data_IF_368520688428
#
_entry.id   IF_368520688428
#
_cell.length_a   1.000
_cell.length_b   1.000
_cell.length_c   1.000
_cell.angle_alpha   90.00
_cell.angle_beta   90.00
_cell.angle_gamma   90.00
#
_symmetry.space_group_name_H-M   'P 1'
#
loop_
_entity.id
_entity.type
_entity.pdbx_description
1 polymer ?
#
# COMPACT_ATOMS: atom_id res chain seq x y z
N UNK A 1 -39.75 -23.02 -54.13
CA UNK A 1 -39.50 -23.34 -53.10
C UNK A 1 -38.29 -23.59 -52.91
N UNK A 2 -37.99 -22.30 -51.62
CA UNK A 2 -36.29 -22.39 -51.44
C UNK A 2 -35.68 -22.02 -50.03
N UNK A 3 -35.26 -22.93 -49.62
CA UNK A 3 -35.04 -23.64 -48.43
C UNK A 3 -33.22 -23.50 -48.33
N UNK A 4 -32.30 -22.57 -48.22
CA UNK A 4 -31.14 -22.30 -48.03
C UNK A 4 -30.69 -22.47 -46.14
N UNK A 5 -30.08 -23.98 -46.00
CA UNK A 5 -29.90 -23.72 -44.68
C UNK A 5 -28.76 -23.11 -44.12
N UNK A 6 -28.89 -22.07 -43.36
CA UNK A 6 -27.68 -21.60 -42.82
C UNK A 6 -27.03 -22.31 -41.72
N UNK A 7 -25.88 -22.58 -42.21
CA UNK A 7 -25.09 -23.34 -40.28
C UNK A 7 -24.29 -22.23 -40.26
N UNK A 8 -24.98 -21.69 -38.96
CA UNK A 8 -24.24 -20.48 -37.71
C UNK A 8 -22.79 -21.46 -37.38
N UNK A 9 -21.95 -21.07 -37.67
CA UNK A 9 -20.37 -21.28 -37.09
C UNK A 9 -20.77 -20.50 -35.51
N UNK A 10 -20.76 -21.09 -34.38
CA UNK A 10 -20.50 -20.67 -33.15
C UNK A 10 -19.01 -20.58 -32.79
N UNK A 11 -18.86 -19.23 -33.10
CA UNK A 11 -17.27 -19.08 -32.60
C UNK A 11 -16.87 -19.34 -30.76
N UNK A 12 -16.38 -19.68 -30.33
CA UNK A 12 -16.24 -19.42 -29.04
C UNK A 12 -15.04 -18.73 -28.76
N UNK A 13 -15.06 -18.03 -28.30
CA UNK A 13 -14.05 -17.03 -28.01
C UNK A 13 -13.55 -17.33 -26.43
N UNK A 14 -12.67 -18.17 -26.26
CA UNK A 14 -12.03 -18.38 -25.28
C UNK A 14 -11.33 -17.52 -24.94
N UNK A 15 -12.16 -16.60 -23.99
CA UNK A 15 -11.16 -15.48 -23.09
C UNK A 15 -10.34 -16.42 -22.00
N UNK A 16 -9.35 -16.19 -21.95
CA UNK A 16 -8.34 -16.49 -20.61
C UNK A 16 -8.45 -15.72 -19.38
N UNK A 17 -9.35 -15.54 -19.40
CA UNK A 17 -9.15 -14.70 -17.99
C UNK A 17 -8.34 -15.00 -17.19
N UNK A 18 -6.67 -14.39 -17.13
CA UNK A 18 -5.77 -15.01 -16.33
C UNK A 18 -5.99 -14.44 -14.71
N UNK A 19 -6.70 -15.43 -13.91
CA UNK A 19 -6.62 -14.95 -12.82
C UNK A 19 -5.55 -15.11 -11.81
N UNK A 20 -4.79 -13.96 -12.08
CA UNK A 20 -4.11 -14.27 -11.14
C UNK A 20 -3.99 -14.45 -9.50
N UNK A 21 -3.83 -15.32 -9.33
CA UNK A 21 -4.55 -16.46 -8.31
C UNK A 21 -3.15 -15.57 -6.62
N UNK A 22 -1.85 -14.76 -7.34
CA UNK A 22 -1.13 -14.43 -6.06
C UNK A 22 -0.97 -12.64 -6.13
N UNK A 23 -0.37 -12.48 -4.96
CA UNK A 23 -0.68 -10.93 -4.81
C UNK A 23 0.98 -10.76 -4.71
N UNK A 24 1.27 -9.26 -4.04
CA UNK A 24 1.94 -8.31 -3.91
C UNK A 24 1.96 -7.30 -3.02
N UNK A 25 2.37 -6.84 -1.84
CA UNK A 25 2.20 -5.47 -1.78
C UNK A 25 2.97 -4.36 -2.64
N UNK A 26 1.86 -3.60 -3.26
CA UNK A 26 2.05 -2.82 -3.80
C UNK A 26 2.25 -1.42 -3.16
N UNK A 27 1.38 -1.04 -2.54
CA UNK A 27 1.75 0.09 -1.89
C UNK A 27 2.21 0.08 0.49
N UNK A 28 3.02 0.87 0.42
CA UNK A 28 2.97 1.04 2.21
C UNK A 28 2.53 2.91 2.46
N UNK A 29 1.24 2.54 2.88
CA UNK A 29 0.87 3.73 3.52
C UNK A 29 1.07 4.54 5.10
N UNK A 30 1.69 5.47 5.14
CA UNK A 30 1.93 6.04 6.33
C UNK A 30 1.43 7.62 6.42
N UNK A 31 0.66 8.30 7.49
CA UNK A 31 0.16 9.28 7.93
C UNK A 31 -0.40 9.84 6.56
N UNK A 32 -1.23 9.15 5.90
CA UNK A 32 -2.21 9.68 5.03
C UNK A 32 -1.06 9.97 3.53
N UNK A 33 0.33 9.14 3.22
CA UNK A 33 1.31 9.31 2.24
C UNK A 33 1.15 7.87 1.98
N UNK A 34 1.70 8.19 0.48
CA UNK A 34 1.66 6.32 -0.36
C UNK A 34 2.92 6.29 -1.14
N UNK A 35 3.82 5.42 -0.72
CA UNK A 35 4.88 4.93 -1.15
C UNK A 35 4.39 3.50 -1.68
N UNK A 36 5.52 3.56 -3.42
CA UNK A 36 5.67 2.08 -4.06
C UNK A 36 6.30 0.85 -3.16
N UNK A 37 5.46 -0.37 -2.98
CA UNK A 37 6.47 -1.19 -3.23
C UNK A 37 7.07 -1.40 -4.10
N UNK A 38 7.66 -2.95 -4.53
CA UNK A 38 7.83 -3.20 -5.52
C UNK A 38 7.03 -4.51 -6.31
N UNK A 39 6.58 -4.02 -7.53
CA UNK A 39 5.98 -4.79 -8.45
C UNK A 39 6.78 -5.71 -9.25
N UNK A 40 6.95 -6.82 -8.61
CA UNK A 40 8.43 -7.65 -9.35
C UNK A 40 7.49 -8.02 -10.88
N UNK A 41 6.03 -8.79 -11.16
CA UNK A 41 5.82 -8.56 -12.52
C UNK A 41 5.99 -7.55 -13.38
N UNK A 42 5.62 -6.30 -13.16
CA UNK A 42 5.85 -4.95 -13.77
C UNK A 42 7.06 -4.26 -13.71
N UNK A 43 7.61 -4.49 -12.54
CA UNK A 43 8.96 -3.89 -12.59
C UNK A 43 10.40 -4.89 -12.58
N UNK A 44 10.55 -5.70 -12.99
CA UNK A 44 11.23 -6.55 -13.37
C UNK A 44 11.67 -6.57 -14.98
N UNK A 45 10.67 -5.75 -15.79
CA UNK A 45 11.10 -5.73 -17.11
C UNK A 45 11.44 -4.15 -16.89
N UNK A 46 11.61 -3.48 -16.46
CA UNK A 46 11.59 -2.10 -16.39
C UNK A 46 12.98 -1.28 -15.45
N UNK A 47 14.55 -1.41 -16.16
CA UNK A 47 15.38 -1.11 -15.47
C UNK A 47 15.90 0.08 -15.13
N UNK A 48 15.27 1.34 -15.46
CA UNK A 48 14.79 2.48 -15.35
C UNK A 48 13.61 3.67 -14.17
N UNK A 49 13.55 2.06 -13.67
CA UNK A 49 12.46 2.80 -12.97
C UNK A 49 12.70 3.48 -11.24
N UNK A 50 11.72 4.60 -11.23
CA UNK A 50 12.50 5.33 -9.74
C UNK A 50 12.61 4.06 -8.37
N UNK A 51 13.53 4.58 -7.62
CA UNK A 51 13.65 3.77 -6.22
C UNK A 51 12.22 3.70 -5.61
N UNK A 52 11.86 2.29 -5.21
CA UNK A 52 10.88 2.47 -4.63
C UNK A 52 11.52 1.82 -2.79
N UNK A 53 10.15 2.02 -2.17
CA UNK A 53 10.43 1.31 -0.97
C UNK A 53 10.67 -0.16 -0.19
N UNK A 54 9.93 -0.69 -1.03
CA UNK A 54 9.82 -2.05 -1.19
C UNK A 54 10.81 -2.87 -1.81
N UNK A 55 11.47 -3.40 -1.77
CA UNK A 55 12.85 -4.80 -1.75
C UNK A 55 12.45 -5.43 -3.81
N UNK A 56 13.33 -5.25 -4.49
CA UNK A 56 14.00 -5.89 -5.31
C UNK A 56 13.81 -7.46 -5.01
N UNK A 57 12.66 -8.13 -6.42
CA UNK A 57 12.77 -9.76 -5.92
C UNK A 57 12.41 -10.44 -7.19
N UNK A 58 12.45 -11.38 -7.41
CA UNK A 58 12.30 -12.29 -8.28
C UNK A 58 10.96 -13.10 -8.70
N UNK A 59 9.79 -12.64 -7.84
CA UNK A 59 8.74 -13.29 -8.16
C UNK A 59 8.06 -12.61 -9.30
N UNK A 60 8.21 -12.73 -10.42
CA UNK A 60 7.33 -12.19 -11.14
C UNK A 60 5.97 -12.97 -12.11
N UNK A 61 5.83 -14.23 -11.18
CA UNK A 61 4.62 -14.52 -11.21
C UNK A 61 3.67 -14.55 -9.99
N UNK A 62 3.80 -13.39 -8.91
CA UNK A 62 3.31 -13.27 -7.78
C UNK A 62 3.87 -14.94 -6.65
N UNK A 63 4.07 -15.52 -7.30
CA UNK A 63 4.98 -16.98 -6.13
C UNK A 63 5.05 -16.80 -5.01
N UNK A 64 5.35 -18.14 -4.24
CA UNK A 64 6.18 -17.95 -2.89
C UNK A 64 7.07 -18.72 -2.73
N UNK A 65 7.81 -18.57 -1.95
CA UNK A 65 8.96 -19.45 -1.06
C UNK A 65 7.85 -20.62 -0.11
N UNK A 66 8.73 -22.13 -0.80
CA UNK A 66 8.18 -22.92 -0.23
C UNK A 66 9.08 -23.54 1.06
N UNK A 67 8.52 -24.13 2.04
CA UNK A 67 9.24 -24.85 3.49
C UNK A 67 10.88 -25.41 3.16
N UNK A 68 10.81 -26.07 1.98
CA UNK A 68 12.47 -26.92 1.64
C UNK A 68 13.31 -25.46 1.00
N UNK A 69 12.60 -24.45 0.69
CA UNK A 69 13.67 -23.52 0.54
C UNK A 69 13.58 -22.33 2.45
N UNK A 70 13.36 -23.20 3.20
CA UNK A 70 13.52 -22.22 4.70
C UNK A 70 14.82 -21.98 5.00
N UNK A 71 15.68 -22.68 4.65
CA UNK A 71 17.41 -22.65 5.11
C UNK A 71 18.11 -21.29 3.66
N UNK A 72 17.05 -21.12 3.24
CA UNK A 72 17.96 -20.73 1.72
C UNK A 72 17.55 -19.17 1.69
N UNK A 73 18.87 -18.19 1.31
CA UNK A 73 18.21 -16.93 1.67
C UNK A 73 16.87 -16.32 0.50
N UNK A 74 16.37 -16.88 0.02
CA UNK A 74 15.47 -16.62 -0.54
C UNK A 74 13.65 -16.47 0.86
N UNK A 75 13.99 -16.89 1.47
CA UNK A 75 12.59 -16.86 3.03
C UNK A 75 12.94 -15.53 3.94
N UNK A 76 14.19 -14.86 3.38
CA UNK A 76 14.26 -13.86 4.24
C UNK A 76 13.38 -12.13 3.47
N UNK A 77 13.38 -12.43 2.45
CA UNK A 77 12.80 -11.19 1.60
C UNK A 77 12.27 -11.48 -0.15
N UNK A 78 12.13 -12.65 -0.10
CA UNK A 78 11.54 -13.08 -1.38
C UNK A 78 12.67 -13.95 -2.35
N UNK A 79 12.50 -14.12 -3.10
CA UNK A 79 13.52 -15.10 -4.82
C UNK A 79 14.25 -13.95 -5.04
N UNK A 80 15.35 -14.31 -5.01
CA UNK A 80 16.48 -13.45 -5.87
C UNK A 80 16.63 -12.09 -4.94
N UNK A 81 15.93 -11.72 -3.59
CA UNK A 81 15.50 -10.70 -3.50
C UNK A 81 16.87 -9.74 -3.08
N UNK A 82 16.90 -8.35 -3.10
CA UNK A 82 17.74 -7.45 -3.08
C UNK A 82 17.25 -6.24 -2.53
N UNK A 83 18.25 -5.28 -1.44
CA UNK A 83 17.94 -4.35 -1.15
C UNK A 83 17.04 -3.02 -1.83
N UNK A 84 15.99 -2.73 -1.48
CA UNK A 84 15.45 -1.60 -2.19
C UNK A 84 16.58 -0.45 -2.09
N UNK A 85 16.25 0.51 -3.02
CA UNK A 85 17.19 1.90 -3.47
C UNK A 85 16.82 2.59 -2.77
N UNK A 86 15.97 2.68 -1.53
CA UNK A 86 15.45 3.89 -0.92
C UNK A 86 14.74 3.71 0.68
N UNK A 87 14.25 4.44 1.21
CA UNK A 87 13.43 4.10 2.44
C UNK A 87 12.79 4.86 2.72
N UNK A 88 11.37 4.75 3.02
CA UNK A 88 10.63 5.97 4.10
C UNK A 88 10.71 6.09 5.18
N UNK A 89 10.34 7.25 6.01
CA UNK A 89 10.89 7.99 7.11
C UNK A 89 9.37 7.86 7.59
N UNK A 90 9.41 7.15 9.29
CA UNK A 90 8.21 6.50 10.24
C UNK A 90 8.86 7.05 11.98
N UNK A 91 7.54 7.47 12.18
CA UNK A 91 8.46 7.70 13.68
C UNK A 91 7.65 6.29 14.29
N UNK A 92 8.76 6.36 15.21
CA UNK A 92 8.57 5.07 16.35
C UNK A 92 6.83 5.59 17.17
N UNK A 93 6.14 4.54 17.06
CA UNK A 93 4.39 4.01 16.98
C UNK A 93 3.40 4.62 16.06
N UNK A 94 4.07 4.93 14.85
CA UNK A 94 3.56 4.67 13.48
C UNK A 94 2.57 3.86 13.31
N UNK A 95 1.56 4.09 12.48
CA UNK A 95 0.77 2.65 11.77
C UNK A 95 0.59 2.67 10.28
N UNK A 96 1.52 1.85 9.96
CA UNK A 96 1.75 1.53 8.53
C UNK A 96 0.37 0.54 8.21
N UNK A 97 0.35 0.97 6.90
CA UNK A 97 -0.73 0.03 6.33
C UNK A 97 -0.25 -0.41 4.94
N UNK A 98 0.03 -1.39 4.34
CA UNK A 98 0.37 -2.23 3.45
C UNK A 98 -0.96 -2.74 2.63
N UNK A 99 -0.67 -2.18 1.57
CA UNK A 99 -1.91 -2.87 0.59
C UNK A 99 -1.10 -3.55 -0.87
N UNK A 100 -1.96 -4.80 -0.37
CA UNK A 100 -1.98 -6.09 -1.24
C UNK A 100 -2.31 -5.42 -2.71
N UNK A 101 -2.06 -5.78 -3.70
CA UNK A 101 -2.54 -5.54 -5.31
C UNK A 101 -4.24 -6.66 -5.19
N UNK A 102 -3.95 -7.75 -4.39
CA UNK A 102 -4.65 -8.75 -4.59
C UNK A 102 -4.43 -9.91 -3.32
N UNK A 103 -5.12 -10.79 -3.09
CA UNK A 103 -4.89 -12.03 -2.40
C UNK A 103 -6.55 -13.03 -2.77
N UNK A 104 -6.52 -14.31 -2.88
CA UNK A 104 -7.27 -15.00 -2.94
C UNK A 104 -7.81 -15.70 -1.83
N UNK A 105 -9.25 -15.79 -0.91
CA UNK A 105 -9.79 -15.97 -0.81
C UNK A 105 -9.74 -17.38 0.00
N UNK A 106 -9.11 -18.31 -0.84
CA UNK A 106 -8.65 -19.59 -0.79
C UNK A 106 -7.61 -19.74 0.27
N UNK A 107 -6.81 -19.16 -0.22
CA UNK A 107 -5.84 -18.74 0.35
C UNK A 107 -5.42 -18.21 2.00
N UNK A 108 -6.13 -18.99 3.18
CA UNK A 108 -6.26 -18.90 4.24
C UNK A 108 -5.13 -18.90 4.86
N UNK A 109 -4.64 -17.96 6.14
CA UNK A 109 -3.38 -18.56 6.68
C UNK A 109 -3.04 -17.20 8.13
N UNK A 110 -1.96 -16.99 8.33
CA UNK A 110 -1.89 -16.07 8.97
C UNK A 110 -1.01 -14.78 8.33
N UNK A 111 -0.88 -13.41 8.93
CA UNK A 111 0.07 -12.47 8.65
C UNK A 111 0.74 -12.15 9.56
N UNK A 112 2.02 -11.52 9.31
CA UNK A 112 2.97 -11.84 10.37
C UNK A 112 4.23 -10.48 10.05
N UNK A 113 4.53 -9.73 10.64
CA UNK A 113 5.48 -8.82 10.77
C UNK A 113 6.47 -8.79 11.71
N UNK A 114 7.39 -8.58 10.67
CA UNK A 114 9.04 -8.18 11.43
C UNK A 114 10.20 -6.96 11.37
N UNK A 115 10.73 -6.76 12.35
CA UNK A 115 11.85 -5.42 12.42
C UNK A 115 12.95 -6.57 12.19
N UNK A 116 13.90 -5.95 11.57
CA UNK A 116 15.62 -5.96 11.59
C UNK A 116 16.29 -4.76 11.57
N UNK A 117 16.73 -5.09 12.82
CA UNK A 117 17.93 -3.58 12.63
C UNK A 117 19.19 -3.25 11.56
N UNK A 118 19.53 -2.37 10.81
CA UNK A 118 20.30 -2.36 9.50
C UNK A 118 21.55 -1.64 10.43
N UNK A 119 22.85 -2.37 9.89
CA UNK A 119 24.34 -1.56 10.59
C UNK A 119 24.49 -0.28 10.34
N UNK A 120 23.82 -0.01 9.25
CA UNK A 120 23.61 1.58 8.63
C UNK A 120 22.59 1.38 7.65
N UNK A 121 22.95 2.07 6.42
CA UNK A 121 22.03 2.42 5.44
C UNK A 121 21.14 0.87 4.85
N UNK A 122 20.10 0.42 5.16
CA UNK A 122 19.61 -1.08 4.30
C UNK A 122 19.74 -0.77 3.19
N UNK A 123 19.59 0.24 2.46
CA UNK A 123 20.14 0.00 0.90
C UNK A 123 21.45 -0.64 0.13
N UNK A 124 21.99 -1.20 1.14
CA UNK A 124 23.29 -1.39 1.52
C UNK A 124 23.60 -2.61 2.20
N UNK A 125 22.61 -3.44 2.78
CA UNK A 125 22.49 -4.62 3.70
C UNK A 125 22.93 -5.74 3.35
N UNK A 126 23.77 -6.33 3.67
CA UNK A 126 23.72 -7.65 3.46
C UNK A 126 22.58 -8.44 4.29
N UNK A 127 21.51 -8.80 3.40
CA UNK A 127 20.25 -9.31 3.97
C UNK A 127 20.30 -10.98 4.67
N UNK A 128 21.84 -11.45 4.68
CA UNK A 128 22.22 -12.56 5.28
C UNK A 128 22.66 -12.43 6.40
N UNK A 129 22.85 -10.73 6.77
CA UNK A 129 23.31 -10.54 8.59
C UNK A 129 21.83 -9.89 9.31
N UNK A 130 20.69 -9.79 8.75
CA UNK A 130 19.30 -9.26 9.36
C UNK A 130 18.86 -10.24 10.18
N UNK A 131 18.50 -10.16 11.24
CA UNK A 131 18.19 -10.40 12.51
C UNK A 131 16.70 -9.97 12.70
N UNK A 132 15.44 -10.73 12.43
CA UNK A 132 14.47 -10.72 12.54
C UNK A 132 13.51 -10.80 13.96
N UNK A 133 12.94 -10.15 14.74
CA UNK A 133 12.17 -9.90 15.96
C UNK A 133 11.01 -9.34 15.65
N UNK A 134 9.71 -10.06 15.91
CA UNK A 134 8.81 -9.93 15.47
C UNK A 134 8.14 -9.09 16.20
N UNK A 135 7.24 -8.18 15.50
CA UNK A 135 6.41 -7.07 16.15
C UNK A 135 4.85 -7.51 15.89
N UNK A 136 4.23 -7.97 15.36
CA UNK A 136 2.97 -8.41 14.84
C UNK A 136 2.93 -9.57 14.56
N UNK A 137 1.59 -10.13 14.59
CA UNK A 137 1.82 -11.33 14.21
C UNK A 137 -0.31 -12.07 14.33
N UNK A 138 -0.92 -11.82 13.27
CA UNK A 138 -2.57 -13.01 13.87
C UNK A 138 -2.99 -14.15 12.74
N UNK A 139 -3.16 -15.20 13.09
CA UNK A 139 -3.48 -16.40 12.56
C UNK A 139 -4.80 -16.70 12.54
N UNK A 140 -5.33 -17.63 13.18
CA UNK A 140 -6.53 -18.76 13.15
C UNK A 140 -7.05 -17.32 13.99
N UNK A 141 -8.51 -16.93 13.53
CA UNK A 141 -9.07 -15.38 14.44
C UNK A 141 -10.44 -16.43 15.15
N UNK A 142 -11.32 -17.31 14.54
CA UNK A 142 -12.27 -18.04 14.95
C UNK A 142 -12.67 -19.26 13.84
N UNK A 143 -13.75 -19.92 14.30
CA UNK A 143 -14.29 -21.26 13.24
C UNK A 143 -15.86 -20.21 12.40
N UNK A 144 -15.70 -18.79 12.16
CA UNK A 144 -16.81 -18.17 11.49
C UNK A 144 -16.89 -18.81 10.17
N UNK A 145 -15.67 -19.14 9.46
CA UNK A 145 -15.71 -19.19 7.63
C UNK A 145 -15.53 -20.76 7.84
N UNK A 146 -16.08 -21.74 6.44
CA UNK A 146 -14.97 -22.78 6.17
C UNK A 146 -13.84 -23.09 6.30
N UNK A 147 -13.27 -23.47 7.11
CA UNK A 147 -11.60 -23.68 7.23
C UNK A 147 -11.02 -22.33 8.12
N UNK A 148 -12.03 -22.10 8.73
CA UNK A 148 -11.67 -20.96 9.80
C UNK A 148 -11.76 -19.40 9.19
N UNK A 149 -11.76 -18.41 10.16
CA UNK A 149 -11.64 -16.74 9.44
C UNK A 149 -10.29 -16.86 10.11
N UNK A 150 -9.26 -16.36 9.09
CA UNK A 150 -7.93 -16.19 9.46
C UNK A 150 -7.47 -14.55 9.04
N UNK A 151 -6.22 -14.48 9.31
CA UNK A 151 -6.11 -12.83 9.43
C UNK A 151 -5.91 -12.70 7.73
N UNK A 152 -5.84 -13.58 7.08
CA UNK A 152 -5.49 -13.56 5.54
C UNK A 152 -7.26 -12.86 5.32
N UNK A 153 -8.09 -13.46 5.48
CA UNK A 153 -9.53 -13.03 5.90
C UNK A 153 -9.40 -11.60 5.85
N UNK A 154 -9.25 -11.41 7.43
CA UNK A 154 -9.48 -10.19 7.85
C UNK A 154 -8.55 -8.65 6.75
N UNK A 155 -7.63 -9.44 6.24
CA UNK A 155 -6.69 -8.81 5.34
C UNK A 155 -7.51 -8.51 3.66
N UNK A 156 -8.26 -9.62 3.20
CA UNK A 156 -9.47 -9.45 2.22
C UNK A 156 -10.45 -8.62 2.19
N UNK A 157 -10.74 -8.52 3.64
CA UNK A 157 -12.42 -7.63 3.86
C UNK A 157 -11.42 -6.09 4.19
N UNK A 158 -10.60 -5.98 4.39
CA UNK A 158 -10.37 -4.25 4.17
C UNK A 158 -9.41 -4.19 3.12
N UNK A 159 -9.89 -4.28 2.22
CA UNK A 159 -9.30 -3.89 0.57
C UNK A 159 -8.02 -4.51 0.41
N UNK A 160 -7.82 -5.50 0.99
CA UNK A 160 -6.58 -5.92 0.77
C UNK A 160 -5.38 -5.83 1.22
N UNK A 161 -5.86 -5.00 2.65
CA UNK A 161 -4.57 -4.01 2.86
C UNK A 161 -4.57 -4.40 4.80
N UNK A 162 -3.45 -4.63 5.15
CA UNK A 162 -3.19 -4.85 6.48
C UNK A 162 -1.97 -3.73 7.20
N UNK A 163 -2.79 -3.18 8.79
CA UNK A 163 -2.28 -2.47 9.08
C UNK A 163 -0.92 -3.04 10.75
N UNK A 164 -0.11 -2.76 10.52
CA UNK A 164 1.06 -3.07 11.72
C UNK A 164 1.48 -1.25 12.27
N UNK A 165 1.71 -1.65 13.44
CA UNK A 165 2.38 -0.43 14.12
C UNK A 165 3.83 -0.75 14.49
N UNK A 166 4.98 0.37 14.11
CA UNK A 166 6.19 0.51 14.93
C UNK A 166 5.91 0.51 16.06
N UNK A 167 6.61 -0.02 16.76
CA UNK A 167 6.85 -0.31 18.43
C UNK A 167 6.93 1.19 18.98
N UNK A 168 6.27 1.73 19.75
CA UNK A 168 6.42 3.15 20.29
C UNK A 168 8.06 3.15 21.17
N UNK A 169 8.10 2.05 21.80
CA UNK A 169 9.56 2.86 22.19
C UNK A 169 10.74 1.62 21.82
N UNK A 170 10.54 1.69 20.47
CA UNK A 170 11.24 1.50 19.11
C UNK A 170 12.88 1.93 19.40
N UNK A 171 13.81 1.58 19.44
CA UNK A 171 15.20 2.06 19.31
C UNK A 171 15.31 2.79 17.91
N UNK A 172 15.33 4.45 17.68
CA UNK A 172 15.39 4.88 16.53
C UNK A 172 16.61 4.71 15.46
N UNK A 173 16.77 4.46 14.10
CA UNK A 173 17.41 3.93 13.34
C UNK A 173 16.96 3.17 12.30
N UNK A 174 17.81 2.85 11.26
CA UNK A 174 17.37 2.01 10.04
C UNK A 174 16.65 0.86 10.32
N UNK A 175 15.74 -0.08 9.84
CA UNK A 175 15.27 -0.85 9.71
C UNK A 175 14.53 -1.58 8.45
N UNK A 176 14.84 -2.64 8.31
CA UNK A 176 14.30 -3.76 7.16
C UNK A 176 12.82 -3.59 8.15
N UNK A 177 11.55 -3.82 7.28
CA UNK A 177 10.57 -4.07 7.83
C UNK A 177 10.04 -5.04 6.74
N UNK A 178 9.85 -6.58 7.24
CA UNK A 178 9.59 -7.74 6.72
C UNK A 178 8.33 -8.07 7.01
N UNK A 179 7.13 -8.06 6.15
CA UNK A 179 5.33 -8.35 5.97
C UNK A 179 5.60 -9.75 5.50
N UNK A 180 4.66 -11.03 5.74
CA UNK A 180 4.58 -12.05 5.66
C UNK A 180 3.22 -12.86 5.60
N UNK A 181 2.56 -13.03 4.41
CA UNK A 181 1.32 -14.22 4.38
C UNK A 181 1.74 -15.42 4.16
N UNK A 182 1.44 -16.30 5.04
CA UNK A 182 1.57 -17.61 5.08
C UNK A 182 0.29 -18.51 4.26
N UNK A 183 0.14 -18.35 3.33
CA UNK A 183 -1.03 -19.56 2.69
C UNK A 183 -0.93 -20.88 2.85
N UNK A 184 -2.20 -21.50 3.92
CA UNK A 184 -2.08 -22.81 4.15
C UNK A 184 -3.03 -23.85 3.54
N UNK A 185 -3.17 -23.28 2.16
CA UNK A 185 -4.76 -24.50 1.53
C UNK A 185 -3.75 -25.90 0.98
N UNK A 186 -2.28 -25.37 1.08
CA UNK A 186 -1.70 -27.06 0.55
C UNK A 186 -0.49 -27.34 1.75
N UNK A 187 -0.79 -26.50 2.87
CA UNK A 187 0.03 -26.82 4.28
C UNK A 187 -0.22 -28.73 4.78
N UNK A 188 -1.60 -29.32 4.54
CA UNK A 188 -1.60 -30.42 4.79
C UNK A 188 -0.62 -31.31 4.61
N UNK A 189 0.07 -31.04 3.72
CA UNK A 189 1.19 -31.90 2.53
C UNK A 189 2.51 -31.49 3.06
N UNK A 190 3.50 -32.06 3.23
CA UNK A 190 4.71 -31.89 3.67
C UNK A 190 5.31 -31.05 2.09
N UNK A 191 6.21 -29.70 2.78
CA UNK A 191 6.21 -28.78 1.27
C UNK A 191 5.35 -28.04 1.25
N UNK A 192 3.89 -28.04 1.24
CA UNK A 192 2.54 -27.00 0.86
C UNK A 192 1.98 -26.17 1.55
N UNK A 193 3.14 -25.04 2.61
CA UNK A 193 2.88 -23.83 2.48
C UNK A 193 3.42 -23.40 2.28
N UNK A 194 3.08 -21.87 2.12
CA UNK A 194 3.34 -21.21 0.65
C UNK A 194 3.82 -19.73 1.70
N UNK A 195 4.98 -19.11 1.88
CA UNK A 195 4.98 -17.94 2.60
C UNK A 195 5.29 -16.75 1.07
N UNK A 196 4.52 -15.70 1.63
CA UNK A 196 5.07 -14.72 0.88
C UNK A 196 5.44 -13.20 1.51
N UNK A 197 6.78 -13.19 1.81
CA UNK A 197 7.63 -12.24 2.53
C UNK A 197 7.91 -11.51 1.41
N UNK A 198 7.79 -10.18 2.07
CA UNK A 198 7.78 -8.76 1.24
C UNK A 198 8.52 -7.89 2.50
N UNK A 199 9.74 -7.61 1.97
CA UNK A 199 10.51 -6.52 2.63
C UNK A 199 10.90 -5.08 1.99
N UNK A 200 10.69 -4.22 3.11
CA UNK A 200 10.69 -2.64 2.62
C UNK A 200 12.29 -1.71 3.91
N UNK A 201 12.26 -0.98 3.33
CA UNK A 201 13.80 -0.03 4.24
C UNK A 201 12.68 1.10 5.10
N UNK A 202 12.65 1.29 5.73
CA UNK A 202 12.12 2.36 6.73
C UNK A 202 13.75 2.80 7.93
N UNK A 203 13.24 4.09 7.81
CA UNK A 203 13.92 5.24 8.91
C UNK A 203 13.28 5.55 9.68
N UNK A 204 13.15 4.78 10.56
CA UNK A 204 12.31 5.23 12.17
C UNK A 204 12.99 6.48 13.16
N UNK A 205 12.00 7.45 13.47
CA UNK A 205 12.75 8.42 14.18
C UNK A 205 11.68 8.78 15.37
N UNK A 206 12.22 9.45 15.92
CA UNK A 206 11.49 9.50 17.83
C UNK A 206 12.02 7.75 18.60
N UNK A 207 11.08 7.73 19.28
CA UNK A 207 11.01 6.26 19.69
C UNK A 207 11.54 6.32 21.41
N UNK A 208 12.38 4.92 21.43
CA UNK A 208 12.83 5.00 22.92
C UNK A 208 14.22 3.99 22.75
N UNK A 209 14.36 2.87 23.69
CA UNK A 209 15.51 2.18 23.54
C UNK A 209 15.26 0.30 23.80
N UNK A 210 14.16 0.34 23.44
CA UNK A 210 13.64 -1.20 22.60
C UNK A 210 14.50 -1.35 21.76
N UNK A 211 15.39 -2.36 22.24
CA UNK A 211 16.44 -3.05 21.00
C UNK A 211 15.84 -4.79 20.78
N UNK A 212 15.33 -5.27 20.31
CA UNK A 212 15.06 -6.61 20.84
C UNK A 212 16.22 -7.59 20.25
N UNK A 213 16.72 -8.88 20.56
CA UNK A 213 16.99 -9.40 19.77
C UNK A 213 16.44 -10.40 18.76
N UNK A 214 17.22 -10.47 17.48
CA UNK A 214 16.76 -10.97 16.31
C UNK A 214 16.96 -12.60 16.45
N UNK A 215 16.41 -13.37 15.32
CA UNK A 215 16.34 -14.41 14.42
C UNK A 215 16.90 -14.26 13.38
N UNK A 216 18.14 -14.61 12.52
CA UNK A 216 18.19 -14.83 11.08
C UNK A 216 16.77 -15.05 10.37
N UNK A 217 17.14 -14.57 9.05
CA UNK A 217 15.89 -15.04 8.14
C UNK A 217 15.45 -16.63 8.01
N UNK A 218 16.85 -17.52 7.49
CA UNK A 218 17.12 -18.69 7.78
C UNK A 218 16.93 -19.93 8.50
N UNK A 219 16.72 -19.21 9.83
CA UNK A 219 16.05 -19.45 10.89
C UNK A 219 14.59 -19.30 11.74
N UNK A 220 13.89 -18.35 11.03
CA UNK A 220 12.06 -17.99 11.45
C UNK A 220 11.55 -19.24 11.16
N UNK A 221 11.85 -20.49 10.56
CA UNK A 221 10.71 -21.33 9.87
C UNK A 221 11.37 -22.78 10.00
N UNK A 222 10.63 -24.10 10.30
CA UNK A 222 10.99 -25.03 9.92
C UNK A 222 10.11 -25.93 9.45
N UNK A 223 10.35 -26.59 8.30
CA UNK A 223 9.30 -27.32 7.42
C UNK A 223 8.74 -28.36 8.09
N UNK A 224 8.49 -28.52 9.03
CA UNK A 224 7.74 -29.33 10.15
C UNK A 224 7.29 -28.72 11.33
N UNK A 225 7.35 -27.64 11.32
CA UNK A 225 6.74 -26.52 12.27
C UNK A 225 4.98 -26.68 12.24
N UNK A 226 4.20 -26.80 13.60
CA UNK A 226 3.18 -27.34 13.76
C UNK A 226 2.28 -26.15 13.59
N UNK A 227 2.56 -24.98 12.27
CA UNK A 227 2.05 -23.80 11.91
C UNK A 227 2.25 -23.89 10.55
N UNK A 228 2.87 -24.88 9.92
CA UNK A 228 3.97 -25.11 8.72
C UNK A 228 3.25 -26.20 8.12
N UNK A 229 3.14 -26.72 8.28
CA UNK A 229 2.89 -28.80 8.41
C UNK A 229 1.49 -28.94 8.95
N UNK A 230 -0.04 -28.16 8.59
CA UNK A 230 -0.80 -28.02 9.33
C UNK A 230 -2.02 -28.10 8.38
N UNK A 231 -3.39 -29.02 8.43
CA UNK A 231 -3.90 -29.34 8.42
C UNK A 231 -5.12 -28.52 8.35
N UNK A 232 -5.82 -27.39 7.36
CA UNK A 232 -7.01 -26.35 8.03
C UNK A 232 -8.10 -27.11 7.47
N UNK A 233 -8.07 -28.56 6.80
CA UNK A 233 -9.28 -29.18 6.61
C UNK A 233 -9.85 -29.55 7.42
N UNK A 234 -9.80 -29.59 8.57
CA UNK A 234 -10.49 -30.38 9.78
C UNK A 234 -11.57 -29.45 11.05
N UNK A 235 -11.78 -30.43 11.82
CA UNK A 235 -12.54 -30.11 12.64
C UNK A 235 -12.21 -29.12 13.95
N UNK A 236 -12.17 -28.01 14.63
CA UNK A 236 -11.54 -27.87 16.11
C UNK A 236 -10.14 -27.47 15.37
N UNK A 237 -9.94 -26.37 14.68
CA UNK A 237 -8.77 -25.73 14.40
C UNK A 237 -8.56 -24.94 15.73
N UNK A 238 -6.47 -26.11 16.13
CA UNK A 238 -5.49 -24.99 16.49
C UNK A 238 -4.61 -24.50 15.83
N UNK A 239 -4.74 -23.56 16.29
CA UNK A 239 -3.09 -22.67 15.39
C UNK A 239 -2.26 -21.95 15.92
N UNK A 240 -0.96 -23.31 16.07
CA UNK A 240 1.04 -22.00 16.50
C UNK A 240 1.50 -21.25 15.60
N UNK A 241 0.62 -19.95 15.57
CA UNK A 241 2.10 -19.08 15.02
C UNK A 241 3.01 -19.30 14.48
N UNK A 242 3.94 -19.98 13.37
CA UNK A 242 5.24 -20.08 13.27
C UNK A 242 6.08 -18.69 14.17
N UNK A 243 7.41 -18.77 13.36
CA UNK A 243 8.31 -18.07 13.81
C UNK A 243 8.82 -17.88 15.28
N UNK A 244 10.03 -17.10 15.43
CA UNK A 244 10.54 -16.64 17.12
C UNK A 244 9.05 -15.59 18.08
N UNK A 245 9.05 -15.81 19.28
CA UNK A 245 7.89 -15.35 19.85
C UNK A 245 7.74 -13.33 19.66
N UNK A 246 6.88 -13.44 19.84
CA UNK A 246 6.09 -12.06 19.76
C UNK A 246 7.29 -11.31 20.84
N UNK A 247 7.59 -9.84 20.60
CA UNK A 247 8.72 -9.21 21.43
C UNK A 247 7.36 -8.82 22.79
N UNK A 248 8.14 -8.99 23.99
CA UNK A 248 6.75 -8.68 25.29
C UNK A 248 6.83 -7.98 25.07
N UNK A 249 5.57 -7.67 25.80
CA UNK A 249 4.74 -5.69 25.79
C UNK A 249 3.92 -5.67 24.07
N UNK A 250 4.11 -5.81 23.15
CA UNK A 250 3.78 -5.44 21.98
C UNK A 250 2.27 -6.38 21.50
N UNK A 251 1.47 -5.62 20.78
CA UNK A 251 0.07 -6.25 20.93
C UNK A 251 0.49 -7.43 19.44
N UNK A 252 -0.26 -8.65 19.81
CA UNK A 252 0.02 -9.47 18.55
C UNK A 252 -0.62 -8.67 17.32
N UNK A 253 -1.77 -7.82 17.23
CA UNK A 253 -2.04 -7.08 16.43
C UNK A 253 -2.68 -5.79 16.81
N UNK A 254 -2.73 -4.82 15.82
CA UNK A 254 -3.61 -3.86 15.80
C UNK A 254 -5.04 -3.57 14.94
N UNK A 255 -5.37 -2.80 15.51
CA UNK A 255 -6.73 -2.22 14.85
C UNK A 255 -6.60 -1.87 13.68
N UNK A 256 -7.02 -2.81 12.67
CA UNK A 256 -6.92 -2.31 11.15
C UNK A 256 -7.50 -1.19 10.46
N UNK A 257 -7.05 -0.05 9.73
CA UNK A 257 -7.31 0.93 8.77
C UNK A 257 -7.17 0.88 7.57
N UNK A 258 -8.86 0.82 7.16
CA UNK A 258 -8.93 0.72 5.46
C UNK A 258 -7.75 1.83 5.15
N UNK A 259 -7.43 1.58 3.50
CA UNK A 259 -6.42 1.91 2.98
C UNK A 259 -6.58 3.49 2.89
N UNK A 260 -6.38 4.47 3.23
CA UNK A 260 -6.46 5.97 3.04
C UNK A 260 -5.47 6.79 2.95
N UNK A 261 -5.04 6.93 1.19
CA UNK A 261 -4.06 7.88 0.99
C UNK A 261 -4.48 9.59 0.71
N UNK A 262 -3.89 10.55 1.00
CA UNK A 262 -4.51 11.26 0.68
C UNK A 262 -3.18 12.13 -0.35
N UNK A 263 -2.28 11.41 -0.32
CA UNK A 263 -0.95 11.88 -1.07
C UNK A 263 -0.05 10.81 -1.76
N UNK A 264 0.77 10.91 -2.95
CA UNK A 264 1.81 10.04 -3.13
C UNK A 264 3.39 10.81 -3.13
N UNK A 265 4.57 9.67 -2.81
CA UNK A 265 5.50 10.24 -2.61
C UNK A 265 6.39 9.12 -2.83
N UNK A 266 7.96 9.57 -3.30
CA UNK A 266 8.95 8.81 -3.37
C UNK A 266 9.55 8.36 -2.57
N UNK A 267 10.90 7.13 -2.43
CA UNK A 267 11.21 6.43 -1.87
C UNK A 267 12.18 7.85 -1.36
N UNK A 268 12.94 7.89 -0.60
CA UNK A 268 14.02 8.82 -0.09
C UNK A 268 15.91 7.50 -0.49
N UNK A 269 15.96 8.68 -1.21
CA UNK A 269 17.67 7.63 -1.36
C UNK A 269 18.38 8.09 -0.19
N UNK A 270 19.80 7.47 -0.55
CA UNK A 270 21.31 7.74 0.64
C UNK A 270 21.52 9.04 0.25
N UNK A 271 21.70 9.87 1.04
CA UNK A 271 22.54 11.39 0.75
C UNK A 271 21.64 12.45 0.41
N UNK A 272 20.04 11.90 0.21
CA UNK A 272 19.05 12.81 0.16
C UNK A 272 18.39 13.65 1.32
N UNK A 273 18.49 14.58 1.98
CA UNK A 273 17.48 15.09 2.59
C UNK A 273 16.16 15.48 2.18
N UNK A 274 15.25 14.37 2.86
CA UNK A 274 13.85 14.76 2.90
C UNK A 274 13.83 16.45 2.45
N UNK A 275 13.06 17.09 1.63
CA UNK A 275 12.72 18.60 1.26
C UNK A 275 11.50 18.42 2.20
N UNK A 276 11.41 19.82 3.47
CA UNK A 276 10.24 19.61 4.52
C UNK A 276 9.17 19.52 3.56
N UNK A 277 8.44 18.45 3.82
CA UNK A 277 7.14 17.86 3.48
C UNK A 277 5.81 19.07 3.92
N UNK A 278 5.49 19.64 2.45
CA UNK A 278 4.73 20.66 2.42
C UNK A 278 3.86 20.81 3.49
N UNK A 279 3.83 21.18 4.48
CA UNK A 279 2.54 21.56 5.67
C UNK A 279 1.74 22.61 5.28
N UNK A 280 0.76 22.40 4.68
CA UNK A 280 -0.17 23.33 4.45
C UNK A 280 -0.45 24.11 5.87
N UNK A 281 -0.02 24.87 6.41
CA UNK A 281 -0.45 25.61 7.33
C UNK A 281 -1.63 26.20 7.20
N UNK A 282 -2.75 25.75 7.74
CA UNK A 282 -3.89 26.49 7.50
C UNK A 282 -3.72 27.09 8.65
N UNK A 283 -3.72 28.82 8.15
CA UNK A 283 -4.23 29.69 8.78
C UNK A 283 -5.27 29.84 9.77
N UNK A 284 -5.18 29.13 11.14
CA UNK A 284 -6.09 29.29 12.22
C UNK A 284 -6.16 30.83 12.17
N UNK A 285 -7.25 31.71 12.11
CA UNK A 285 -7.61 33.18 12.63
C UNK A 285 -8.10 33.11 13.78
N UNK A 286 -6.85 32.98 15.25
CA UNK A 286 -7.38 33.38 16.25
C UNK A 286 -7.17 35.00 16.59
N UNK A 287 -8.43 35.47 16.90
CA UNK A 287 -8.51 36.87 17.23
C UNK A 287 -8.36 37.08 18.15
N UNK A 288 -6.83 38.18 18.91
CA UNK A 288 -6.87 38.75 19.88
C UNK A 288 -6.61 40.22 20.11
N UNK A 289 -6.95 41.22 20.26
CA UNK A 289 -6.73 42.45 21.08
C UNK A 289 -5.32 42.85 20.32
N UNK A 290 -5.59 44.52 20.08
CA UNK A 290 -4.60 45.72 20.19
C UNK A 290 -5.41 46.53 21.28
N UNK A 291 -4.59 47.15 22.16
CA UNK A 291 -5.18 48.03 23.46
C UNK A 291 -4.76 49.37 22.67
N UNK A 292 -5.53 50.64 22.76
CA UNK A 292 -4.97 52.09 23.44
C UNK A 292 -6.08 52.86 23.29
N UNK A 293 -6.83 53.22 24.50
CA UNK A 293 -6.72 55.04 24.87
C UNK A 293 -8.26 55.44 24.04
N UNK A 294 -9.09 55.78 24.79
CA UNK A 294 -9.34 56.91 24.79
C UNK A 294 -10.84 57.61 24.06
N UNK A 295 -11.91 57.95 25.10
CA UNK A 295 -13.04 58.89 25.27
C UNK A 295 -14.29 58.44 24.03
N UNK A 296 -14.93 57.98 24.62
CA UNK A 296 -16.33 58.63 24.54
C UNK A 296 -17.00 59.56 23.36
N UNK A 297 -18.01 58.84 22.99
CA UNK A 297 -19.60 59.24 22.98
C UNK A 297 -20.11 58.34 22.04
N UNK A 298 -21.75 57.84 21.81
CA UNK A 298 -22.76 57.45 21.61
C UNK A 298 -22.83 58.27 20.69
N UNK A 299 -23.56 57.00 19.14
CA UNK A 299 -24.69 57.30 19.08
C UNK A 299 -24.95 56.51 17.81
N UNK A 300 -25.96 55.40 18.43
CA UNK A 300 -27.06 54.53 17.27
C UNK A 300 -27.46 54.85 16.21
N UNK A 301 -28.17 54.23 14.79
CA UNK A 301 -28.84 54.43 14.09
C UNK A 301 -28.85 54.28 12.57
N UNK A 302 -29.78 53.77 11.94
CA UNK A 302 -30.05 53.05 11.41
C UNK A 302 -30.35 52.36 9.98
N UNK A 303 -30.48 51.41 9.48
CA UNK A 303 -30.73 50.95 8.10
C UNK A 303 -31.64 51.59 7.00
N UNK A 304 -31.24 51.59 5.86
CA UNK A 304 -32.11 52.02 4.86
C UNK A 304 -31.67 50.79 3.98
N UNK A 305 -32.52 50.22 3.28
CA UNK A 305 -32.39 48.94 2.06
C UNK A 305 -33.17 49.84 1.11
N UNK A 306 -32.86 49.96 0.04
CA UNK A 306 -33.01 49.93 -1.35
C UNK A 306 -32.82 48.88 -2.23
N UNK A 307 -33.85 47.73 -3.12
CA UNK A 307 -33.92 47.28 -3.96
C UNK A 307 -33.23 48.29 -5.04
N UNK A 308 -32.92 48.19 -6.53
CA UNK A 308 -32.94 47.17 -7.91
C UNK A 308 -32.23 46.86 -8.62
N UNK A 309 -33.01 45.84 -9.66
CA UNK A 309 -32.11 45.77 -10.76
C UNK A 309 -31.28 45.78 -11.76
N UNK A 310 -30.55 44.67 -12.07
CA UNK A 310 -30.31 44.84 -13.42
C UNK A 310 -29.42 45.31 -14.74
N UNK A 311 -28.78 44.84 -15.10
CA UNK A 311 -28.46 45.68 -16.49
C UNK A 311 -27.25 44.55 -17.20
N UNK A 312 -27.59 43.63 -18.45
CA UNK A 312 -27.36 43.58 -19.50
C UNK A 312 -26.34 44.67 -20.26
N UNK A 313 -24.90 43.91 -20.66
CA UNK A 313 -24.41 44.82 -21.55
C UNK A 313 -23.74 44.21 -22.17
N UNK A 314 -23.48 43.94 -23.44
CA UNK A 314 -23.15 42.81 -24.52
C UNK A 314 -21.12 43.32 -24.67
N UNK A 315 -21.09 42.00 -25.78
CA UNK A 315 -19.93 42.24 -26.66
C UNK A 315 -18.46 42.01 -26.33
N UNK A 316 -17.56 41.25 -27.41
CA UNK A 316 -16.45 41.39 -28.19
C UNK A 316 -14.93 41.31 -27.45
N UNK A 317 -14.49 39.59 -27.93
CA UNK A 317 -13.44 39.78 -28.72
C UNK A 317 -12.41 39.84 -28.07
N UNK A 318 -11.55 39.12 -27.63
CA UNK A 318 -10.38 38.67 -27.77
C UNK A 318 -9.37 37.58 -26.62
N UNK A 319 -8.54 37.02 -27.75
CA UNK A 319 -7.52 35.92 -27.67
C UNK A 319 -7.12 36.14 -26.24
N UNK A 320 -6.74 35.01 -25.58
CA UNK A 320 -5.59 34.33 -24.56
C UNK A 320 -5.38 33.18 -24.52
N UNK A 321 -4.05 32.94 -23.78
CA UNK A 321 -2.90 31.85 -24.12
C UNK A 321 -3.42 30.53 -23.99
N UNK A 322 -2.42 29.58 -24.65
CA UNK A 322 -2.15 28.61 -23.85
C UNK A 322 -2.00 27.85 -22.81
N UNK A 323 -2.27 27.20 -22.27
CA UNK A 323 -1.66 26.88 -20.91
C UNK A 323 -1.14 25.55 -20.71
N UNK A 324 0.02 25.98 -20.08
CA UNK A 324 1.33 24.88 -19.80
C UNK A 324 0.89 23.62 -18.81
N UNK A 325 1.86 22.62 -19.14
CA UNK A 325 1.26 21.76 -18.28
C UNK A 325 1.54 21.89 -16.86
N UNK A 326 0.31 21.70 -16.26
CA UNK A 326 0.73 21.13 -14.35
C UNK A 326 -0.68 20.53 -14.01
N UNK A 327 -0.34 19.06 -13.74
CA UNK A 327 -1.43 18.33 -13.41
C UNK A 327 -2.54 18.93 -12.14
N UNK A 328 -3.80 18.90 -13.11
CA UNK A 328 -5.16 18.80 -12.16
C UNK A 328 -5.48 17.46 -11.32
N UNK A 329 -5.33 17.25 -10.16
CA UNK A 329 -5.69 16.10 -9.37
C UNK A 329 -6.32 16.36 -8.05
N UNK A 330 -7.37 16.36 -7.79
CA UNK A 330 -8.22 15.78 -6.94
C UNK A 330 -9.90 15.10 -7.26
N UNK A 331 -9.86 14.42 -6.44
CA UNK A 331 -11.89 13.95 -6.44
C UNK A 331 -11.47 12.13 -6.18
N UNK A 332 -12.70 11.79 -5.29
CA UNK A 332 -12.74 10.30 -4.82
C UNK A 332 -13.18 9.05 -5.27
N UNK A 333 -12.94 8.03 -4.31
CA UNK A 333 -13.10 6.58 -4.92
C UNK A 333 -14.17 5.95 -4.87
N UNK A 334 -15.28 6.48 -5.72
CA UNK A 334 -15.86 6.07 -6.51
C UNK A 334 -16.58 7.03 -8.00
N UNK A 335 -16.21 6.46 -8.85
CA UNK A 335 -16.63 6.69 -10.21
C UNK A 335 -15.34 6.96 -11.43
N UNK A 336 -14.55 6.72 -10.82
CA UNK A 336 -13.28 7.05 -12.01
C UNK A 336 -12.93 6.20 -13.41
N UNK A 337 -13.21 6.86 -14.42
CA UNK A 337 -13.17 6.16 -15.76
C UNK A 337 -12.08 5.19 -15.83
N UNK A 338 -12.72 4.05 -16.49
CA UNK A 338 -12.20 2.74 -16.36
C UNK A 338 -10.52 3.03 -16.94
N UNK A 339 -9.24 2.45 -16.99
CA UNK A 339 -8.21 2.16 -17.24
C UNK A 339 -8.81 2.05 -18.91
N UNK A 340 -7.85 2.73 -19.66
CA UNK A 340 -7.68 2.82 -21.19
C UNK A 340 -8.88 3.79 -21.68
N UNK A 341 -10.28 4.30 -20.77
CA UNK A 341 -11.06 5.11 -21.42
C UNK A 341 -10.56 6.33 -21.94
N UNK A 342 -11.01 7.28 -22.62
CA UNK A 342 -11.03 8.64 -22.73
C UNK A 342 -11.27 9.10 -21.77
N UNK A 343 -9.98 10.29 -21.57
CA UNK A 343 -10.33 11.12 -20.24
C UNK A 343 -9.68 12.47 -20.67
N UNK A 344 -9.50 13.02 -22.05
CA UNK A 344 -9.49 14.40 -22.36
C UNK A 344 -9.16 14.16 -23.85
N UNK A 345 -9.08 15.44 -24.53
CA UNK A 345 -8.89 15.71 -26.31
C UNK A 345 -9.49 16.86 -26.70
N UNK A 346 -9.53 17.79 -27.67
CA UNK A 346 -9.66 19.31 -28.20
C UNK A 346 -11.16 19.11 -28.09
N UNK A 347 -12.19 18.17 -28.29
CA UNK A 347 -13.44 18.57 -28.50
C UNK A 347 -14.46 17.05 -27.17
N UNK A 348 -13.03 16.81 -26.33
CA UNK A 348 -13.80 15.94 -25.53
C UNK A 348 -14.69 16.46 -24.68
N UNK A 349 -15.67 16.59 -23.89
CA UNK A 349 -16.76 16.90 -23.43
C UNK A 349 -16.76 15.92 -21.83
N UNK A 350 -16.86 14.74 -21.98
CA UNK A 350 -16.97 13.53 -20.87
C UNK A 350 -16.03 13.85 -19.76
N UNK A 351 -15.97 12.82 -19.07
CA UNK A 351 -15.33 12.84 -17.16
C UNK A 351 -14.14 12.83 -17.39
N UNK A 352 -13.16 13.76 -16.92
CA UNK A 352 -11.61 13.74 -16.89
C UNK A 352 -10.52 12.40 -16.02
N UNK A 353 -11.41 12.37 -15.08
CA UNK A 353 -10.80 11.54 -13.69
C UNK A 353 -10.45 10.19 -14.09
N UNK A 354 -9.66 9.77 -14.00
CA UNK A 354 -8.92 8.17 -13.79
C UNK A 354 -9.88 7.70 -13.10
N UNK A 355 -9.71 5.61 -12.72
CA UNK A 355 -10.22 5.57 -11.73
C UNK A 355 -8.67 4.95 -11.05
N UNK A 356 -9.07 4.75 -9.94
CA UNK A 356 -7.98 4.72 -8.78
C UNK A 356 -6.75 3.79 -9.51
N UNK A 357 -5.47 4.42 -9.57
CA UNK A 357 -4.25 3.41 -10.05
C UNK A 357 -4.19 3.64 -11.76
N UNK A 358 -4.98 4.27 -12.46
CA UNK A 358 -4.23 5.24 -13.62
C UNK A 358 -4.31 7.07 -13.42
N UNK A 359 -3.41 7.20 -14.22
CA UNK A 359 -3.51 8.64 -14.89
C UNK A 359 -4.19 9.10 -16.30
N UNK A 360 -4.34 10.15 -16.05
CA UNK A 360 -5.05 10.68 -17.79
C UNK A 360 -3.85 10.85 -18.80
N UNK A 361 -3.71 10.25 -19.30
CA UNK A 361 -1.78 11.03 -20.48
C UNK A 361 -2.28 11.26 -21.49
N UNK A 362 -1.68 12.65 -21.83
CA UNK A 362 -2.14 12.89 -23.23
C UNK A 362 -1.56 11.93 -24.24
N UNK A 363 -1.92 11.61 -25.38
CA UNK A 363 -1.97 10.55 -26.25
C UNK A 363 -1.50 11.57 -27.63
N UNK A 364 -2.67 12.74 -28.06
CA UNK A 364 -2.40 13.55 -28.79
C UNK A 364 -3.21 14.81 -29.01
N UNK A 365 -3.17 15.79 -29.25
CA UNK A 365 -4.27 16.66 -29.20
C UNK A 365 -5.85 16.49 -29.31
N UNK A 366 -6.49 15.37 -29.80
CA UNK A 366 -7.46 15.67 -29.90
C UNK A 366 -7.99 14.43 -28.97
N UNK A 367 -7.16 13.32 -28.15
CA UNK A 367 -7.38 12.29 -27.37
C UNK A 367 -5.97 11.95 -26.07
N UNK A 368 -7.17 11.94 -24.99
CA UNK A 368 -5.93 11.44 -24.29
C UNK A 368 -6.94 10.28 -23.16
N UNK A 369 -5.72 9.13 -22.80
CA UNK A 369 -6.31 7.97 -21.97
C UNK A 369 -5.63 7.84 -20.87
N UNK A 370 -6.75 7.29 -20.17
CA UNK A 370 -6.27 6.54 -18.56
C UNK A 370 -5.44 5.24 -18.53
N UNK A 371 -4.31 5.80 -18.01
CA UNK A 371 -3.50 4.68 -18.23
C UNK A 371 -2.54 4.13 -17.12
#
# INVERSE_FOLDING_TARGET
MAFFKSSSLLALAYSAAKVAAHGHVDWLITKGVAYRGYDAPAMSWNPNQPPVVGWINGATDNGYVEPNSFSDPDIICHKAARPAKGHVTVEAGDKVVLQWNTWPESHKGPVIDYLAKCPGDCETVDKNSLEFFKIGESGLIDMAMQSGRWAADVLVANTFSWTLQIPAQLEPGNYVLRHEIIALHGAGQPNGAQNYPQCFNLKVTGGGSLAPSGVKGTQLYKSNDPGILFNLYTSSLSYKIPGPTLVPGLPSTVGQLAPQATATSSATTPGQTQGPSSTSTTRSSSSTSITISGDTTLRTVTATTTTSSSSSSSSSSKASPSPTDDDIICGPATGGLPKYSQCGGKDYTGPTVCQWGSTCKVINPYYSQCL
#
